data_IF_111626767319
#
_entry.id   IF_111626767319
#
_cell.length_a   1.000
_cell.length_b   1.000
_cell.length_c   1.000
_cell.angle_alpha   90.00
_cell.angle_beta   90.00
_cell.angle_gamma   90.00
#
_symmetry.space_group_name_H-M   'P 1'
#
loop_
_entity.id
_entity.type
_entity.pdbx_description
1 polymer ?
#
# COMPACT_ATOMS: atom_id res chain seq x y z
N UNK A 1 -5.54 -21.54 11.04
CA UNK A 1 -4.79 -21.67 9.62
C UNK A 1 -3.22 -21.58 9.61
N UNK A 2 -2.53 -22.64 9.27
CA UNK A 2 -1.48 -22.59 10.03
C UNK A 2 -0.59 -22.06 8.85
N UNK A 3 0.21 -20.93 9.49
CA UNK A 3 1.35 -20.18 8.26
C UNK A 3 2.77 -21.13 8.25
N UNK A 4 2.39 -21.51 6.68
CA UNK A 4 3.54 -22.56 6.27
C UNK A 4 5.15 -22.36 6.78
N UNK A 5 5.68 -22.97 7.10
CA UNK A 5 7.27 -22.35 7.71
C UNK A 5 8.03 -22.49 6.51
N UNK A 6 8.30 -21.98 5.34
CA UNK A 6 9.58 -22.47 4.83
C UNK A 6 9.37 -20.44 3.38
N UNK A 7 9.14 -19.36 4.05
CA UNK A 7 8.85 -18.64 3.01
C UNK A 7 10.44 -18.11 2.99
N UNK A 8 11.26 -18.82 2.37
CA UNK A 8 12.65 -18.17 2.02
C UNK A 8 12.60 -16.85 1.69
N UNK A 9 13.26 -16.03 2.58
CA UNK A 9 13.30 -14.82 2.33
C UNK A 9 14.31 -14.62 1.01
N UNK A 10 13.43 -14.31 -0.14
CA UNK A 10 14.07 -13.53 -1.44
C UNK A 10 14.36 -12.16 -0.56
N UNK A 11 15.64 -12.01 -0.59
CA UNK A 11 15.97 -10.90 -0.61
C UNK A 11 15.49 -9.81 -1.46
N UNK A 12 14.97 -8.74 -0.82
CA UNK A 12 14.25 -7.51 -1.06
C UNK A 12 15.10 -6.33 -2.66
N UNK A 13 14.67 -7.26 -4.14
CA UNK A 13 15.04 -6.22 -5.01
C UNK A 13 15.29 -4.54 -4.88
N UNK A 14 16.13 -4.31 -5.64
CA UNK A 14 16.68 -3.02 -5.83
C UNK A 14 15.24 -2.23 -6.20
N UNK A 15 14.39 -3.12 -7.30
CA UNK A 15 13.57 -2.32 -7.89
C UNK A 15 12.34 -1.82 -6.69
N UNK A 16 11.75 -3.27 -5.72
CA UNK A 16 10.85 -2.90 -4.70
C UNK A 16 11.28 -2.00 -3.64
N UNK A 17 12.92 -1.56 -3.43
CA UNK A 17 13.32 -0.74 -2.60
C UNK A 17 13.39 0.85 -3.14
N UNK A 18 13.18 0.98 -4.74
CA UNK A 18 13.05 2.24 -5.60
C UNK A 18 11.28 2.32 -5.02
N UNK A 19 10.82 1.51 -5.32
CA UNK A 19 9.06 1.40 -5.96
C UNK A 19 8.72 1.77 -3.86
N UNK A 20 9.28 1.34 -3.07
CA UNK A 20 8.88 1.63 -1.47
C UNK A 20 9.21 3.36 -1.21
N UNK A 21 9.99 3.66 -1.85
CA UNK A 21 10.76 4.63 -1.71
C UNK A 21 9.94 5.95 -2.21
N UNK A 22 9.40 5.58 -3.25
CA UNK A 22 8.50 6.44 -3.94
C UNK A 22 7.22 6.88 -3.39
N UNK A 23 6.82 5.55 -3.33
CA UNK A 23 5.30 5.66 -2.10
C UNK A 23 5.79 6.34 -1.44
N UNK A 24 6.60 6.11 -0.22
CA UNK A 24 6.99 7.09 1.12
C UNK A 24 6.92 8.58 0.41
N UNK A 25 7.51 8.64 -0.49
CA UNK A 25 7.58 10.37 -1.27
C UNK A 25 6.12 10.73 -1.32
N UNK A 26 5.50 9.91 -2.18
CA UNK A 26 4.23 10.84 -3.08
C UNK A 26 3.15 10.27 -1.77
N UNK A 27 3.38 9.57 -0.65
CA UNK A 27 1.89 9.31 -0.14
C UNK A 27 1.92 9.71 1.31
N UNK A 28 3.32 10.33 1.91
CA UNK A 28 3.28 10.63 3.88
C UNK A 28 3.48 11.97 3.43
N UNK A 29 2.77 12.44 4.01
CA UNK A 29 2.46 14.15 4.14
C UNK A 29 3.79 14.57 4.71
N UNK A 30 4.25 15.86 4.15
CA UNK A 30 5.88 15.88 4.68
C UNK A 30 6.22 15.62 6.12
N UNK A 31 5.39 16.69 6.59
CA UNK A 31 5.61 16.55 8.52
C UNK A 31 5.85 15.18 8.69
N UNK A 32 5.23 14.26 8.22
CA UNK A 32 5.60 12.93 8.91
C UNK A 32 6.68 12.21 8.46
N UNK A 33 7.32 12.48 7.24
CA UNK A 33 7.87 11.72 6.30
C UNK A 33 9.27 11.22 7.33
N UNK A 34 9.96 12.19 7.63
CA UNK A 34 11.11 11.73 8.57
C UNK A 34 10.76 10.63 9.83
N UNK A 35 9.68 10.78 10.59
CA UNK A 35 9.09 9.90 11.67
C UNK A 35 8.98 8.72 11.17
N UNK A 36 8.46 8.24 9.61
CA UNK A 36 8.09 7.45 9.26
C UNK A 36 9.48 6.53 8.56
N UNK A 37 10.36 7.49 7.88
CA UNK A 37 11.21 7.13 6.70
C UNK A 37 12.72 6.23 7.58
N UNK A 38 12.32 6.75 9.30
CA UNK A 38 13.38 6.05 10.09
C UNK A 38 12.84 4.96 10.85
N UNK A 39 11.55 4.86 10.93
CA UNK A 39 10.72 3.79 11.58
C UNK A 39 10.11 2.87 11.27
N UNK A 40 9.67 2.63 9.61
CA UNK A 40 8.75 2.04 8.88
C UNK A 40 10.07 1.46 7.89
N UNK A 41 10.55 0.16 7.64
CA UNK A 41 11.13 -0.53 6.98
C UNK A 41 10.85 -1.60 6.25
N UNK A 42 11.00 -1.64 4.58
CA UNK A 42 10.71 -2.61 4.05
C UNK A 42 11.64 -4.25 4.30
N UNK A 43 11.25 -4.89 4.99
CA UNK A 43 11.39 -6.00 5.29
C UNK A 43 11.78 -7.17 3.68
N UNK A 44 10.42 -7.72 3.74
CA UNK A 44 10.56 -8.33 2.32
C UNK A 44 9.51 -7.95 1.95
N UNK A 45 9.35 -8.45 0.14
CA UNK A 45 8.65 -8.36 -0.96
C UNK A 45 8.50 -9.83 -1.86
N UNK A 46 7.32 -9.97 -1.80
CA UNK A 46 7.38 -11.29 -2.89
C UNK A 46 6.08 -11.13 -3.77
N UNK A 47 6.30 -11.95 -4.79
CA UNK A 47 5.45 -11.97 -5.57
C UNK A 47 4.94 -13.26 -7.13
N UNK A 48 3.73 -14.05 -6.57
CA UNK A 48 4.12 -15.00 -7.17
C UNK A 48 2.82 -16.01 -7.78
N UNK A 49 2.77 -16.28 -8.95
CA UNK A 49 1.81 -16.77 -9.25
C UNK A 49 0.92 -17.18 -8.73
N UNK A 50 -0.77 -17.77 -8.40
CA UNK A 50 -2.11 -17.83 -7.91
C UNK A 50 -2.53 -18.66 -9.16
N UNK A 51 -2.66 -19.89 -9.78
CA UNK A 51 -3.22 -20.79 -10.48
C UNK A 51 -4.51 -20.64 -10.26
N UNK A 52 -4.98 -19.57 -9.26
CA UNK A 52 -6.43 -19.98 -8.58
C UNK A 52 -7.85 -18.79 -9.53
N UNK A 53 -8.90 -19.29 -9.28
CA UNK A 53 -10.23 -18.44 -10.09
C UNK A 53 -10.41 -17.22 -9.72
N UNK A 54 -9.53 -16.62 -8.36
CA UNK A 54 -10.59 -15.90 -7.74
C UNK A 54 -9.43 -14.14 -8.40
N UNK A 55 -8.27 -14.62 -9.18
CA UNK A 55 -7.26 -12.82 -9.24
C UNK A 55 -7.96 -12.92 -11.07
N UNK A 56 -7.91 -11.75 -11.64
CA UNK A 56 -7.94 -11.96 -13.16
C UNK A 56 -6.52 -11.97 -13.45
N UNK A 57 -5.47 -11.59 -12.48
CA UNK A 57 -3.96 -11.20 -13.31
C UNK A 57 -3.25 -12.65 -12.60
N UNK A 58 -4.15 -13.60 -11.74
CA UNK A 58 -2.79 -15.09 -11.24
C UNK A 58 -2.21 -14.57 -10.72
N UNK A 59 -1.57 -13.24 -10.05
CA UNK A 59 -0.47 -13.00 -9.58
C UNK A 59 -0.91 -12.62 -7.66
N UNK A 60 -0.12 -12.99 -6.50
CA UNK A 60 -0.40 -12.22 -5.60
C UNK A 60 0.67 -11.76 -5.15
N UNK A 61 0.92 -10.36 -4.08
CA UNK A 61 1.82 -9.97 -3.36
C UNK A 61 1.90 -9.94 -2.30
N UNK A 62 2.65 -10.23 -1.31
CA UNK A 62 3.12 -10.15 -0.20
C UNK A 62 4.04 -9.16 0.01
N UNK A 63 3.60 -8.20 1.04
CA UNK A 63 4.92 -6.97 1.71
C UNK A 63 4.77 -7.27 2.76
N UNK A 64 5.85 -7.34 3.59
CA UNK A 64 6.49 -7.24 4.95
C UNK A 64 6.66 -5.97 5.26
N UNK A 65 6.70 -4.81 6.74
CA UNK A 65 7.29 -3.86 6.77
C UNK A 65 7.30 -4.37 8.09
N UNK A 66 8.42 -3.47 8.80
CA UNK A 66 8.83 -3.34 10.47
C UNK A 66 8.81 -2.48 10.74
N UNK A 67 8.54 -1.74 11.82
CA UNK A 67 7.94 -0.58 12.38
C UNK A 67 8.44 -0.93 14.17
N UNK A 68 9.19 0.36 14.05
CA UNK A 68 9.61 0.65 16.17
C UNK A 68 8.41 1.62 16.51
N UNK A 69 7.53 1.68 17.21
CA UNK A 69 6.43 2.26 17.51
C UNK A 69 7.40 3.48 18.50
N UNK A 70 7.43 4.77 17.89
CA UNK A 70 7.87 6.06 18.54
C UNK A 70 7.37 6.51 19.56
N UNK A 71 7.64 7.66 20.39
CA UNK A 71 6.69 8.92 20.77
C UNK A 71 6.02 9.45 20.38
N UNK A 72 6.12 9.87 18.98
CA UNK A 72 5.52 10.68 17.88
C UNK A 72 4.39 9.58 17.31
N UNK A 73 4.22 8.73 17.63
CA UNK A 73 3.77 7.60 16.79
C UNK A 73 2.58 7.35 18.13
N UNK A 74 2.38 7.52 19.07
CA UNK A 74 1.28 7.31 20.81
C UNK A 74 0.68 8.54 20.74
N UNK A 75 -0.41 8.08 21.51
CA UNK A 75 -1.13 8.84 22.10
C UNK A 75 -1.27 9.46 23.10
N UNK A 76 -1.94 10.28 24.19
CA UNK A 76 -1.77 10.63 25.62
C UNK A 76 -1.89 9.73 26.54
N UNK A 77 -1.66 8.06 26.49
CA UNK A 77 -1.49 7.25 26.64
C UNK A 77 -0.29 6.64 27.00
N UNK A 78 -0.08 6.67 26.01
CA UNK A 78 1.67 6.12 24.93
C UNK A 78 1.27 4.72 24.32
N UNK A 79 0.34 4.52 23.95
CA UNK A 79 -0.64 3.84 23.21
C UNK A 79 0.07 4.26 21.33
N UNK A 80 0.08 3.05 20.47
CA UNK A 80 0.19 3.19 19.34
C UNK A 80 -1.39 4.02 19.14
N UNK A 81 -1.38 5.46 18.07
CA UNK A 81 -2.40 5.89 18.22
C UNK A 81 -2.85 5.53 17.17
N UNK A 82 -4.77 5.70 17.19
CA UNK A 82 -5.05 4.91 16.12
C UNK A 82 -5.06 6.21 14.56
N UNK A 83 -4.54 6.89 14.55
CA UNK A 83 -4.25 7.63 13.22
C UNK A 83 -3.16 7.11 12.73
N UNK A 84 -1.75 6.59 13.49
CA UNK A 84 -0.84 6.01 13.00
C UNK A 84 -0.58 5.10 12.49
N UNK A 85 -1.60 3.92 13.40
CA UNK A 85 -1.79 2.07 13.04
C UNK A 85 -2.86 2.53 11.32
N UNK A 86 -3.64 3.85 11.03
CA UNK A 86 -4.31 3.50 9.89
C UNK A 86 -3.00 4.24 8.67
N UNK A 87 -2.39 5.27 8.80
CA UNK A 87 -1.80 5.60 8.25
C UNK A 87 -0.32 4.57 7.72
N UNK A 88 -0.13 3.94 8.59
CA UNK A 88 1.11 2.65 8.73
C UNK A 88 0.25 1.35 7.61
N UNK A 89 -1.14 1.21 7.99
CA UNK A 89 -1.94 0.39 7.25
C UNK A 89 -1.68 0.42 5.73
N UNK A 90 -2.44 1.85 5.49
CA UNK A 90 -2.54 2.48 4.27
C UNK A 90 -1.22 2.67 3.84
N UNK A 91 -0.19 3.04 3.84
CA UNK A 91 1.39 2.37 3.27
C UNK A 91 1.84 1.66 2.95
N UNK A 92 1.53 0.44 3.75
CA UNK A 92 2.30 -0.71 3.94
C UNK A 92 1.87 -1.59 2.57
N UNK A 93 -0.11 -1.09 2.59
CA UNK A 93 -0.75 -2.03 1.40
C UNK A 93 -0.50 -1.41 0.27
N UNK A 94 -0.13 -0.04 -0.07
CA UNK A 94 -0.16 0.81 -1.25
C UNK A 94 1.16 -0.05 -1.98
N UNK A 95 2.15 -0.77 -1.28
CA UNK A 95 3.27 -1.40 -2.01
C UNK A 95 2.94 -2.66 -2.11
N UNK A 96 2.17 -3.75 -1.69
CA UNK A 96 1.57 -5.02 -1.90
C UNK A 96 0.34 -4.68 -3.38
N UNK A 97 -0.77 -3.77 -3.34
CA UNK A 97 -1.24 -3.28 -4.73
C UNK A 97 -0.43 -2.99 -5.95
N UNK A 98 0.38 -2.03 -5.78
CA UNK A 98 1.13 -1.41 -7.07
C UNK A 98 2.69 -2.47 -7.05
N UNK A 99 3.06 -3.47 -6.14
CA UNK A 99 3.94 -4.43 -6.52
C UNK A 99 3.54 -5.69 -7.50
N UNK A 100 2.19 -6.09 -7.84
CA UNK A 100 1.51 -6.37 -9.64
C UNK A 100 1.94 -5.92 -10.62
N UNK A 101 1.55 -4.67 -10.39
CA UNK A 101 1.69 -4.25 -11.59
C UNK A 101 3.57 -3.41 -12.22
N UNK A 102 4.47 -3.80 -11.44
CA UNK A 102 5.98 -3.79 -11.86
C UNK A 102 6.33 -4.25 -13.24
N UNK A 103 6.15 -5.80 -13.04
CA UNK A 103 6.27 -6.12 -14.55
C UNK A 103 5.55 -5.72 -16.00
N UNK A 104 4.46 -4.86 -16.05
CA UNK A 104 3.29 -4.76 -17.42
C UNK A 104 3.53 -3.33 -17.38
N UNK A 105 3.13 -2.36 -16.81
CA UNK A 105 3.20 -0.97 -17.33
C UNK A 105 3.78 0.00 -16.22
N UNK A 106 4.30 -0.48 -15.59
CA UNK A 106 5.38 0.68 -14.87
C UNK A 106 3.85 0.49 -13.32
N UNK A 107 4.30 1.52 -12.19
CA UNK A 107 3.18 1.80 -11.22
C UNK A 107 2.15 2.74 -12.20
N UNK A 108 0.81 2.00 -12.07
CA UNK A 108 -0.50 2.18 -12.05
C UNK A 108 -0.80 3.28 -11.03
N UNK A 109 -1.67 4.46 -10.87
CA UNK A 109 -1.33 5.19 -10.16
C UNK A 109 -2.48 4.71 -9.23
N UNK A 110 -2.69 4.19 -8.03
CA UNK A 110 -3.76 3.98 -7.63
C UNK A 110 -4.37 4.56 -6.41
N UNK A 111 -5.62 4.75 -5.56
CA UNK A 111 -6.41 6.04 -4.60
C UNK A 111 -6.75 5.06 -3.85
N UNK A 112 -6.59 4.24 -2.49
CA UNK A 112 -7.73 3.84 -1.05
C UNK A 112 -9.04 4.70 -1.05
N UNK A 113 -9.96 3.65 -1.68
CA UNK A 113 -11.77 3.95 -1.77
C UNK A 113 -11.77 3.54 -0.42
N UNK A 114 -11.51 2.99 -0.01
CA UNK A 114 -12.13 2.01 1.58
C UNK A 114 -10.91 1.48 2.20
N UNK A 115 -10.86 2.00 3.27
CA UNK A 115 -10.27 1.24 4.34
C UNK A 115 -11.19 0.54 5.84
N UNK A 116 -11.00 -0.70 5.84
CA UNK A 116 -11.89 -0.74 7.03
C UNK A 116 -10.60 -1.55 8.40
N UNK A 117 -10.58 -0.77 9.45
CA UNK A 117 -9.72 -1.53 10.21
C UNK A 117 -10.45 -2.05 11.74
N UNK A 118 -9.73 -2.84 11.92
CA UNK A 118 -10.52 -3.74 12.98
C UNK A 118 -9.14 -4.16 14.20
N UNK A 119 -8.98 -3.31 15.35
CA UNK A 119 -7.82 -2.95 16.27
C UNK A 119 -8.52 -4.31 17.22
N UNK A 120 -7.19 -5.32 17.91
CA UNK A 120 -7.76 -5.94 18.64
C UNK A 120 -6.68 -5.67 20.10
N UNK A 121 -5.76 -4.78 19.93
CA UNK A 121 -5.19 -4.41 20.91
C UNK A 121 -3.85 -3.35 21.00
N UNK A 122 -3.54 -2.33 21.40
CA UNK A 122 -2.85 -1.44 21.18
C UNK A 122 -1.54 -1.25 22.07
N UNK A 123 0.07 -1.61 21.26
CA UNK A 123 0.80 -1.64 21.20
C UNK A 123 1.64 -0.38 22.20
N UNK A 124 2.80 -0.28 22.98
CA UNK A 124 3.12 0.67 23.63
C UNK A 124 4.46 1.12 22.64
N UNK A 125 4.42 2.25 23.23
CA UNK A 125 6.02 3.19 22.87
C UNK A 125 6.99 1.79 22.58
N UNK A 126 7.97 2.12 21.80
CA UNK A 126 8.90 0.84 21.72
C UNK A 126 9.35 -0.10 21.15
N UNK A 127 7.69 -1.07 20.90
CA UNK A 127 7.02 -2.16 20.43
C UNK A 127 7.28 -2.06 18.91
N UNK A 128 8.30 -3.28 18.82
CA UNK A 128 8.65 -3.72 17.40
C UNK A 128 6.53 -4.44 16.66
N UNK A 129 6.68 -4.18 15.74
CA UNK A 129 5.38 -4.39 14.87
C UNK A 129 5.82 -5.08 13.70
N UNK A 130 5.45 -6.02 12.85
CA UNK A 130 5.62 -6.34 11.70
C UNK A 130 3.97 -6.40 11.27
N UNK A 131 4.07 -5.41 9.63
CA UNK A 131 2.91 -5.36 8.98
C UNK A 131 3.08 -6.23 7.87
N UNK A 132 2.16 -7.29 7.69
CA UNK A 132 1.69 -8.19 6.64
C UNK A 132 0.81 -7.66 5.66
N UNK A 133 1.21 -7.00 4.39
CA UNK A 133 0.02 -6.60 3.70
C UNK A 133 0.32 -7.67 2.11
N UNK A 134 -1.12 -8.43 2.08
CA UNK A 134 -1.11 -9.35 1.12
C UNK A 134 -2.24 -9.13 -0.09
N UNK A 135 -2.26 -9.08 -1.42
CA UNK A 135 -3.27 -8.86 -2.20
C UNK A 135 -4.26 -10.34 -2.04
N UNK A 136 -5.41 -9.60 -1.64
CA UNK A 136 -6.38 -10.90 -2.05
C UNK A 136 -7.28 -10.67 -2.87
N UNK A 137 -7.31 -10.06 -4.21
CA UNK A 137 -7.91 -9.88 -5.53
C UNK A 137 -7.45 -9.02 -6.04
N UNK A 138 -7.42 -8.67 -7.11
CA UNK A 138 -6.91 -7.85 -8.22
C UNK A 138 -7.17 -7.97 -9.55
N UNK A 139 -8.47 -6.67 -10.11
CA UNK A 139 -9.06 -6.87 -11.14
C UNK A 139 -8.10 -5.67 -11.94
N UNK A 140 -9.10 -5.01 -13.09
CA UNK A 140 -8.16 -3.82 -14.11
C UNK A 140 -7.89 -2.32 -13.62
N UNK A 141 -9.33 -2.37 -12.78
CA UNK A 141 -9.45 -1.55 -11.33
C UNK A 141 -9.63 -1.34 -10.39
N UNK A 142 -9.75 -2.27 -9.56
CA UNK A 142 -9.88 -2.70 -8.06
C UNK A 142 -8.49 -3.72 -7.65
N UNK A 143 -8.22 -3.10 -6.96
CA UNK A 143 -6.74 -3.91 -5.95
C UNK A 143 -7.69 -4.20 -4.09
N UNK A 144 -7.66 -5.21 -3.77
CA UNK A 144 -8.06 -5.23 -2.33
C UNK A 144 -7.14 -6.02 -1.87
N UNK A 145 -6.52 -5.64 -0.55
CA UNK A 145 -5.46 -5.56 0.48
C UNK A 145 -5.54 -6.28 1.71
N UNK A 146 -5.04 -7.53 2.01
CA UNK A 146 -5.49 -7.52 3.52
C UNK A 146 -4.06 -6.98 4.27
N UNK A 147 -4.58 -6.44 5.14
CA UNK A 147 -3.31 -6.33 6.18
C UNK A 147 -3.19 -6.47 7.80
N UNK A 148 -2.33 -7.73 7.76
CA UNK A 148 -2.33 -7.81 9.59
C UNK A 148 -1.18 -7.37 10.33
N UNK A 149 -1.05 -6.76 11.19
CA UNK A 149 -0.24 -6.23 11.95
C UNK A 149 -0.23 -6.70 13.49
N UNK A 150 1.08 -7.19 13.65
CA UNK A 150 1.74 -7.88 14.58
C UNK A 150 2.70 -7.90 15.47
N UNK A 151 2.48 -7.47 16.90
CA UNK A 151 3.65 -7.36 17.55
C UNK A 151 4.01 -8.32 17.57
N UNK A 152 6.06 -8.06 17.94
CA UNK A 152 6.58 -8.88 17.78
C UNK A 152 7.29 -8.93 19.13
N UNK A 153 7.05 -9.78 20.13
CA UNK A 153 7.35 -10.41 21.50
C UNK A 153 8.58 -11.33 21.68
N UNK A 154 9.26 -10.97 22.91
CA UNK A 154 10.24 -11.93 22.86
C UNK A 154 10.27 -13.44 22.89
N UNK A 155 8.99 -13.79 22.95
CA UNK A 155 7.84 -15.43 23.45
C UNK A 155 7.18 -15.66 22.32
N UNK A 156 7.12 -14.78 21.39
CA UNK A 156 6.06 -14.92 20.25
C UNK A 156 5.68 -13.89 19.28
N UNK A 157 4.29 -13.71 18.84
CA UNK A 157 3.86 -12.63 18.77
C UNK A 157 2.53 -12.38 18.57
N UNK A 158 1.51 -11.33 19.06
CA UNK A 158 0.52 -11.02 19.26
C UNK A 158 -0.12 -10.02 17.96
N UNK A 159 -1.70 -10.66 17.46
CA UNK A 159 -2.34 -9.72 16.62
C UNK A 159 -2.78 -8.61 16.62
N UNK A 160 -2.66 -7.19 16.40
CA UNK A 160 -2.64 -5.74 17.05
C UNK A 160 -3.96 -5.56 16.30
N UNK A 161 -3.90 -5.69 15.02
CA UNK A 161 -4.71 -5.22 13.99
C UNK A 161 -5.21 -6.19 12.83
N UNK A 162 -5.93 -6.14 12.25
CA UNK A 162 -6.37 -6.68 10.90
C UNK A 162 -7.40 -5.57 9.98
N UNK A 163 -6.92 -5.24 8.79
CA UNK A 163 -7.70 -4.35 7.91
C UNK A 163 -7.82 -4.70 6.48
N UNK A 164 -8.56 -4.25 6.03
CA UNK A 164 -8.89 -4.11 4.55
C UNK A 164 -9.09 -2.86 3.66
N UNK A 165 -8.24 -3.24 2.95
CA UNK A 165 -7.99 -1.91 1.96
C UNK A 165 -8.28 -2.13 0.47
N UNK A 166 -9.15 -1.30 -0.29
CA UNK A 166 -9.85 -1.60 -1.79
C UNK A 166 -9.59 0.19 -1.74
N UNK A 167 -8.28 -0.59 -3.25
CA UNK A 167 -7.91 0.51 -3.94
C UNK A 167 -8.38 0.74 -5.40
N UNK A 168 -8.56 1.78 -5.74
CA UNK A 168 -8.67 1.94 -7.17
C UNK A 168 -7.91 2.71 -7.99
N UNK A 169 -7.72 1.64 -9.01
CA UNK A 169 -6.51 1.97 -10.40
C UNK A 169 -7.15 2.70 -10.85
N UNK A 170 -6.30 3.83 -11.29
CA UNK A 170 -6.27 4.99 -12.07
C UNK A 170 -5.29 5.15 -13.62
N UNK A 171 -5.72 4.20 -14.25
CA UNK A 171 -4.59 4.41 -15.38
C UNK A 171 -4.96 5.52 -16.49
N UNK A 172 -6.06 6.19 -16.41
CA UNK A 172 -6.22 7.27 -16.94
C UNK A 172 -5.33 8.58 -16.72
N UNK A 173 -4.65 8.19 -15.34
CA UNK A 173 -4.16 9.40 -14.94
C UNK A 173 -2.33 9.28 -15.46
N UNK A 174 -2.22 7.90 -15.38
CA UNK A 174 -0.59 7.75 -16.28
C UNK A 174 -0.52 8.35 -17.38
N UNK A 175 -1.71 8.33 -18.21
CA UNK A 175 -1.68 8.90 -19.55
C UNK A 175 -1.45 10.68 -19.74
N UNK A 176 -2.13 11.18 -18.36
CA UNK A 176 -2.40 12.38 -18.15
C UNK A 176 -0.99 13.26 -18.24
N UNK A 177 0.07 12.17 -17.25
CA UNK A 177 1.13 13.58 -17.19
C UNK A 177 2.53 13.27 -18.52
N UNK A 178 2.17 11.81 -19.79
CA UNK A 178 2.86 12.28 -21.00
C UNK A 178 2.15 13.20 -21.98
N UNK A 179 1.03 14.14 -21.31
CA UNK A 179 0.39 14.83 -22.19
C UNK A 179 0.77 16.44 -21.42
N UNK A 180 2.46 16.61 -21.04
CA UNK A 180 2.79 17.56 -20.42
C UNK A 180 3.26 18.41 -21.53
N UNK A 181 3.27 17.47 -23.02
CA UNK A 181 3.43 18.36 -24.26
C UNK A 181 2.07 19.16 -24.86
N UNK A 182 1.16 19.18 -24.49
CA UNK A 182 0.18 20.31 -24.66
C UNK A 182 -0.23 21.31 -24.17
N UNK A 183 0.76 22.77 -25.16
CA UNK A 183 0.39 23.73 -24.85
C UNK A 183 -1.02 24.53 -25.09
N UNK A 184 -1.53 25.36 -23.96
CA UNK A 184 -2.76 25.89 -23.66
C UNK A 184 -3.51 26.27 -24.72
N UNK A 185 -2.69 26.66 -26.09
CA UNK A 185 -3.54 26.52 -27.49
C UNK A 185 -4.48 25.32 -28.01
N UNK A 186 -4.22 24.53 -27.70
CA UNK A 186 -5.46 23.18 -28.30
C UNK A 186 -6.82 22.76 -26.87
N UNK A 187 -6.66 23.94 -25.57
CA UNK A 187 -8.03 23.98 -25.06
C UNK A 187 -9.49 24.63 -25.63
N UNK A 188 -9.00 25.44 -26.85
CA UNK A 188 -10.17 26.21 -27.21
C UNK A 188 -11.07 25.44 -28.24
N UNK A 189 -10.45 24.40 -29.08
CA UNK A 189 -11.74 23.49 -30.23
C UNK A 189 -12.46 23.02 -29.84
N UNK A 190 -13.07 22.75 -28.69
CA UNK A 190 -13.90 21.41 -28.05
C UNK A 190 -15.28 22.37 -27.81
N UNK A 191 -14.99 23.60 -28.42
CA UNK A 191 -16.61 24.18 -28.81
C UNK A 191 -17.46 24.10 -29.63
N UNK A 192 -17.92 23.12 -29.88
CA UNK A 192 -19.04 22.84 -30.88
C UNK A 192 -20.00 21.63 -30.58
N UNK A 193 -20.76 22.18 -29.67
CA UNK A 193 -22.13 22.05 -29.69
C UNK A 193 -22.60 21.72 -31.12
N UNK A 194 -22.54 20.71 -31.01
CA UNK A 194 -24.05 19.94 -32.13
C UNK A 194 -25.87 20.24 -32.05
N UNK A 195 -26.04 21.39 -32.32
CA UNK A 195 -27.85 21.43 -32.17
C UNK A 195 -28.21 20.01 -32.86
N UNK A 196 -28.78 19.20 -32.61
CA UNK A 196 -29.48 18.52 -33.66
C UNK A 196 -30.89 19.07 -33.74
N UNK A 197 -31.38 19.24 -35.19
CA UNK A 197 -32.12 19.89 -35.26
C UNK A 197 -33.53 18.72 -35.71
N UNK A 198 -34.41 18.74 -35.15
CA UNK A 198 -35.89 18.04 -35.33
C UNK A 198 -37.00 18.93 -36.12
#
# INVERSE_FOLDING_TARGET
MTISPALKSQETSKEARALWARILAESTPTNLREVVSQNLHLAALQIYDTHGKDQADGRKAVAIHEVVVRGEMTDGEGKLSRTWLTLLVELCSNLAGHALDLPTEGSIPSKTVALNLDVHSSPSTESSLRIVSSTISSDKRMQSVLCEVWEILPKGQTKVAEARVTQLQMPWLAKADDRRGWTEDMLVDRGKVMVGKL
#
